data_IF_037269332687
#
_entry.id   IF_037269332687
#
_cell.length_a   1.000
_cell.length_b   1.000
_cell.length_c   1.000
_cell.angle_alpha   90.00
_cell.angle_beta   90.00
_cell.angle_gamma   90.00
#
_symmetry.space_group_name_H-M   'P 1'
#
loop_
_entity.id
_entity.type
_entity.pdbx_description
1 polymer ?
#
# COMPACT_ATOMS: atom_id res chain seq x y z
N UNK A 1 -13.66 -2.45 -16.51
CA UNK A 1 -13.11 -3.31 -15.67
C UNK A 1 -12.58 -2.25 -14.64
N UNK A 2 -12.63 -2.08 -13.28
CA UNK A 2 -11.89 -1.04 -12.39
C UNK A 2 -10.81 -1.04 -12.24
N UNK A 3 -9.89 -0.93 -12.32
CA UNK A 3 -8.17 -1.09 -11.69
C UNK A 3 -8.21 -0.49 -10.74
N UNK A 4 -7.60 -0.75 -9.19
CA UNK A 4 -7.27 -0.17 -8.29
C UNK A 4 -5.81 -0.39 -7.22
N UNK A 5 -5.17 0.51 -7.00
CA UNK A 5 -3.93 0.24 -6.45
C UNK A 5 -4.08 1.12 -4.66
N UNK A 6 -2.98 0.07 -4.19
CA UNK A 6 -2.34 0.72 -2.68
C UNK A 6 -1.04 1.06 -2.85
N UNK A 7 -0.16 2.36 -2.43
CA UNK A 7 0.72 2.58 -2.04
C UNK A 7 1.31 2.34 -0.80
N UNK A 8 2.11 2.10 0.06
CA UNK A 8 2.11 2.18 1.68
C UNK A 8 3.91 2.74 1.38
N UNK A 9 4.40 3.45 2.37
CA UNK A 9 5.62 4.11 2.38
C UNK A 9 5.55 4.24 3.68
N UNK A 10 6.49 3.19 4.19
CA UNK A 10 7.01 3.18 5.38
C UNK A 10 8.33 3.84 5.65
N UNK A 11 9.14 3.81 7.12
CA UNK A 11 10.69 4.26 7.05
C UNK A 11 11.95 2.98 6.63
N UNK A 12 10.75 1.60 6.44
CA UNK A 12 11.98 0.63 5.77
C UNK A 12 11.83 0.32 4.25
N UNK A 13 10.75 0.58 3.68
CA UNK A 13 10.38 -0.02 2.89
C UNK A 13 8.93 0.36 2.24
N UNK A 14 9.03 0.83 1.07
CA UNK A 14 7.83 1.24 0.12
C UNK A 14 7.42 -0.31 -0.43
N UNK A 15 5.66 -0.08 -0.23
CA UNK A 15 4.91 -1.17 -1.22
C UNK A 15 4.28 -0.69 -2.24
N UNK A 16 4.31 -1.55 -3.17
CA UNK A 16 2.70 -1.07 -4.05
C UNK A 16 2.18 -2.89 -4.56
N UNK A 17 -0.03 -2.58 -4.19
CA UNK A 17 -0.13 -3.26 -5.01
C UNK A 17 -0.88 -2.61 -5.56
N UNK A 18 -1.50 -3.64 -6.89
CA UNK A 18 -2.75 -3.78 -7.73
C UNK A 18 -3.67 -4.60 -7.98
N UNK A 19 -4.60 -3.93 -7.58
CA UNK A 19 -5.58 -5.05 -7.86
C UNK A 19 -7.01 -5.03 -8.79
N UNK A 20 -7.23 -5.84 -9.05
CA UNK A 20 -8.63 -5.91 -10.09
C UNK A 20 -9.25 -7.19 -9.84
N UNK A 21 -10.67 -6.94 -9.31
CA UNK A 21 -11.97 -7.62 -9.01
C UNK A 21 -11.82 -8.72 -7.96
N UNK A 22 -10.90 -7.87 -6.54
CA UNK A 22 -10.93 -8.28 -5.55
C UNK A 22 -9.29 -9.19 -5.72
N UNK A 23 -8.76 -9.06 -7.02
CA UNK A 23 -7.36 -9.97 -6.93
C UNK A 23 -6.26 -9.29 -6.94
N UNK A 24 -5.09 -9.61 -6.16
CA UNK A 24 -3.82 -9.14 -6.26
C UNK A 24 -3.62 -9.60 -8.27
N UNK A 25 -3.31 -8.33 -8.88
CA UNK A 25 -2.69 -8.58 -10.28
C UNK A 25 -1.26 -8.60 -10.19
N UNK A 26 -0.98 -7.34 -9.47
CA UNK A 26 0.48 -7.45 -9.52
C UNK A 26 0.72 -6.67 -8.24
N UNK A 27 2.29 -6.40 -7.78
CA UNK A 27 2.73 -5.84 -6.72
C UNK A 27 4.80 -5.80 -6.64
N UNK A 28 5.02 -4.88 -5.69
CA UNK A 28 6.47 -4.72 -5.58
C UNK A 28 6.59 -4.18 -4.17
N UNK A 29 8.15 -4.45 -3.52
CA UNK A 29 8.51 -3.91 -2.65
C UNK A 29 9.70 -3.50 -2.69
N UNK A 30 10.23 -2.19 -2.40
CA UNK A 30 11.15 -1.64 -2.86
C UNK A 30 11.99 -1.19 -0.95
N UNK A 31 13.17 -0.96 -0.99
CA UNK A 31 13.60 -0.15 0.21
C UNK A 31 13.11 1.45 0.12
N UNK A 32 12.81 1.93 1.20
CA UNK A 32 12.54 3.66 0.95
C UNK A 32 13.74 4.38 0.89
N UNK A 33 13.50 5.46 -0.06
CA UNK A 33 14.29 6.66 0.04
C UNK A 33 14.16 7.62 1.08
N UNK A 34 14.96 8.64 0.83
CA UNK A 34 14.48 9.61 1.77
C UNK A 34 13.58 10.55 1.49
N UNK A 35 13.10 10.82 0.46
CA UNK A 35 12.12 11.24 -0.06
C UNK A 35 10.70 10.29 0.06
N UNK A 36 9.74 10.10 0.39
CA UNK A 36 8.68 9.48 0.45
C UNK A 36 7.74 9.67 -0.94
N UNK A 37 7.36 10.68 -1.52
CA UNK A 37 7.39 10.73 -2.73
C UNK A 37 7.73 9.89 -3.96
N UNK A 38 9.54 10.13 -3.68
CA UNK A 38 10.04 9.04 -4.91
C UNK A 38 10.40 7.74 -4.42
N UNK A 39 10.09 7.24 -2.97
CA UNK A 39 9.98 5.85 -3.06
C UNK A 39 8.67 5.58 -3.85
N UNK A 40 7.31 6.08 -3.43
CA UNK A 40 6.01 5.65 -3.77
C UNK A 40 6.25 5.99 -5.43
N UNK A 41 6.74 6.60 -6.36
CA UNK A 41 6.65 6.70 -7.49
C UNK A 41 7.64 5.50 -7.83
N UNK A 42 8.37 5.14 -7.63
CA UNK A 42 9.72 3.98 -7.81
C UNK A 42 8.56 2.63 -7.46
N UNK A 43 8.50 2.50 -6.24
CA UNK A 43 7.67 1.19 -6.42
C UNK A 43 6.05 1.05 -7.17
N UNK A 44 5.73 2.19 -7.52
CA UNK A 44 4.58 2.21 -7.73
C UNK A 44 4.54 1.86 -9.43
N UNK A 45 5.80 2.33 -10.30
CA UNK A 45 6.29 2.58 -11.46
C UNK A 45 6.31 0.74 -11.53
N UNK A 46 7.23 0.26 -10.76
CA UNK A 46 7.81 -1.20 -10.70
C UNK A 46 6.31 -2.31 -10.55
N UNK A 47 5.33 -1.91 -9.94
CA UNK A 47 4.01 -2.65 -9.98
C UNK A 47 3.64 -2.43 -10.99
N UNK A 48 3.18 -1.11 -11.72
CA UNK A 48 2.67 -1.02 -12.97
C UNK A 48 3.30 -1.67 -14.35
N UNK A 49 4.76 -1.72 -14.87
CA UNK A 49 5.65 -2.22 -15.39
C UNK A 49 5.20 -3.45 -15.33
N UNK A 50 5.48 -4.03 -14.32
CA UNK A 50 5.16 -5.70 -13.94
C UNK A 50 4.03 -5.85 -14.96
N UNK A 51 2.86 -5.23 -14.39
CA UNK A 51 1.30 -5.47 -14.78
C UNK A 51 1.21 -4.93 -16.68
N UNK A 52 2.19 -4.18 -17.08
CA UNK A 52 2.00 -4.30 -18.65
C UNK A 52 1.03 -2.48 -18.25
N UNK A 53 0.74 -1.68 -17.31
CA UNK A 53 -0.21 -0.61 -17.19
C UNK A 53 0.34 0.51 -16.52
N UNK A 54 -0.01 1.58 -17.03
CA UNK A 54 0.38 3.23 -16.56
C UNK A 54 -0.79 3.60 -15.36
N UNK A 55 -0.54 4.81 -14.54
CA UNK A 55 -1.23 5.47 -13.28
C UNK A 55 -2.67 5.37 -14.12
N UNK A 56 -2.93 6.33 -15.62
CA UNK A 56 -3.73 6.48 -16.30
C UNK A 56 -4.60 4.91 -16.14
N UNK A 57 -4.66 3.79 -15.89
CA UNK A 57 -5.60 3.01 -15.89
C UNK A 57 -5.86 2.45 -14.51
N UNK A 58 -5.14 3.26 -13.36
CA UNK A 58 -5.63 3.14 -12.36
C UNK A 58 -6.90 3.95 -11.81
N UNK A 59 -7.62 3.32 -11.53
CA UNK A 59 -9.27 4.14 -11.13
C UNK A 59 -9.44 4.84 -9.75
N UNK A 60 -8.25 4.42 -8.81
CA UNK A 60 -8.10 4.94 -7.38
C UNK A 60 -7.17 4.20 -6.75
N UNK A 61 -6.65 5.20 -6.04
CA UNK A 61 -5.05 4.75 -5.57
C UNK A 61 -5.38 5.40 -3.95
N UNK A 62 -5.10 4.62 -3.05
CA UNK A 62 -5.09 4.91 -1.49
C UNK A 62 -3.40 4.65 -1.24
N UNK A 63 -3.09 5.81 -0.66
CA UNK A 63 -1.88 6.24 -0.11
C UNK A 63 -1.75 6.07 1.44
N UNK A 64 -0.64 5.24 2.14
CA UNK A 64 -0.87 4.67 3.34
C UNK A 64 0.44 4.77 3.88
N UNK A 65 0.85 4.45 5.07
CA UNK A 65 2.56 4.79 5.95
C UNK A 65 2.59 5.80 6.34
N UNK A 66 4.05 6.08 6.89
CA UNK A 66 4.63 7.29 7.45
C UNK A 66 4.42 8.53 6.51
N UNK A 67 4.70 8.00 5.16
CA UNK A 67 5.05 9.05 4.05
C UNK A 67 3.82 9.75 3.46
N UNK A 68 2.71 8.52 3.96
CA UNK A 68 1.68 8.50 2.89
C UNK A 68 0.86 10.67 2.67
N UNK A 69 1.42 11.54 3.40
CA UNK A 69 1.15 12.78 2.86
C UNK A 69 1.59 13.11 2.46
N UNK A 70 2.89 12.83 1.77
CA UNK A 70 3.74 13.32 0.80
C UNK A 70 3.59 12.89 -0.04
N UNK A 71 2.21 11.94 -0.62
CA UNK A 71 2.36 10.85 -2.09
C UNK A 71 1.52 12.18 -2.99
N UNK A 72 1.77 12.49 -3.85
CA UNK A 72 0.96 13.28 -4.64
C UNK A 72 -0.45 12.54 -5.92
N UNK A 73 0.57 11.44 -6.18
CA UNK A 73 -0.39 10.70 -6.83
C UNK A 73 -1.69 9.93 -6.26
N UNK A 74 -1.72 9.82 -5.35
CA UNK A 74 -3.46 8.71 -4.31
C UNK A 74 -4.53 10.08 -4.18
N UNK A 75 -5.15 8.92 -4.35
CA UNK A 75 -6.55 9.90 -4.37
C UNK A 75 -7.04 10.46 -2.86
N UNK A 76 -6.55 9.19 -1.98
CA UNK A 76 -6.58 9.89 -0.23
C UNK A 76 -5.46 9.02 0.41
N UNK A 77 -5.25 9.41 1.35
CA UNK A 77 -4.57 8.76 2.37
C UNK A 77 -5.28 8.29 3.33
N UNK A 78 -4.57 7.29 3.81
CA UNK A 78 -5.28 6.58 5.55
C UNK A 78 -4.40 5.67 5.96
N UNK A 79 -4.61 5.71 7.44
CA UNK A 79 -3.66 5.62 8.23
C UNK A 79 -3.79 4.22 8.08
N UNK A 80 -2.16 3.37 8.46
CA UNK A 80 -1.39 2.42 8.18
C UNK A 80 -2.26 1.08 8.68
N UNK A 81 -2.91 1.74 10.02
CA UNK A 81 -3.37 0.66 11.10
C UNK A 81 -4.66 -0.09 10.27
N UNK A 82 -5.66 1.28 9.46
CA UNK A 82 -6.97 0.83 8.97
C UNK A 82 -6.36 -0.22 7.97
N UNK A 83 -4.94 0.35 7.08
CA UNK A 83 -5.17 -0.15 5.79
C UNK A 83 -4.95 -1.84 6.31
N UNK A 84 -4.12 -2.08 6.79
CA UNK A 84 -3.27 -3.21 7.88
C UNK A 84 -4.67 -4.11 8.32
N UNK A 85 -5.43 -3.72 9.24
CA UNK A 85 -6.81 -3.94 9.79
C UNK A 85 -7.70 -4.14 8.30
N UNK A 86 -8.03 -3.78 7.46
CA UNK A 86 -8.74 -3.95 5.79
C UNK A 86 -8.04 -4.92 5.10
N UNK A 87 -6.62 -5.18 5.07
CA UNK A 87 -5.78 -6.21 4.18
C UNK A 87 -5.97 -7.41 5.37
N UNK A 88 -5.64 -7.55 6.47
CA UNK A 88 -5.84 -8.36 7.16
C UNK A 88 -7.10 -9.33 7.50
N UNK A 89 -8.21 -8.53 7.62
CA UNK A 89 -9.47 -9.43 7.72
C UNK A 89 -9.94 -9.66 5.90
N UNK A 90 -9.34 -9.23 4.98
CA UNK A 90 -9.47 -9.73 3.28
C UNK A 90 -8.84 -10.85 3.62
N UNK A 91 -7.73 -10.96 4.06
CA UNK A 91 -6.98 -12.48 3.91
C UNK A 91 -7.43 -13.65 5.00
N UNK A 92 -7.62 -13.18 6.11
CA UNK A 92 -8.56 -13.47 7.18
C UNK A 92 -9.82 -13.18 8.07
N UNK A 93 -10.78 -13.17 7.56
CA UNK A 93 -12.10 -13.15 7.97
C UNK A 93 -12.19 -12.98 9.52
N UNK A 94 -11.75 -14.35 10.34
CA UNK A 94 -11.44 -14.32 11.71
C UNK A 94 -9.99 -13.64 12.25
N UNK A 95 -9.30 -12.49 11.64
CA UNK A 95 -8.21 -12.29 12.42
C UNK A 95 -9.12 -11.18 13.38
N UNK A 96 -8.66 -11.00 14.50
CA UNK A 96 -9.31 -10.42 15.78
C UNK A 96 -7.92 -9.37 15.80
N UNK A 97 -6.30 -9.99 16.13
CA UNK A 97 -5.15 -8.73 16.39
C UNK A 97 -4.53 -9.07 15.70
N UNK A 98 -3.99 -7.69 15.03
CA UNK A 98 -2.81 -8.03 14.49
C UNK A 98 -1.45 -7.30 14.88
N UNK A 99 -0.42 -7.80 14.62
CA UNK A 99 1.08 -7.74 15.29
C UNK A 99 2.01 -7.23 13.92
N UNK A 100 1.96 -5.99 14.19
CA UNK A 100 2.64 -5.73 13.00
C UNK A 100 3.75 -5.14 13.16
N UNK A 101 5.04 -5.56 13.03
CA UNK A 101 6.44 -5.34 13.10
C UNK A 101 7.14 -4.62 12.25
N UNK A 102 7.55 -3.46 12.19
CA UNK A 102 7.61 -2.11 11.33
C UNK A 102 9.83 -2.56 11.46
N UNK A 103 10.22 -1.33 11.00
CA UNK A 103 11.67 -1.20 10.83
C UNK A 103 12.12 -0.04 11.62
N UNK A 104 10.98 0.41 12.35
CA UNK A 104 11.10 1.54 13.52
C UNK A 104 10.19 0.92 14.57
N UNK A 105 9.23 0.72 14.33
CA UNK A 105 8.03 0.35 15.89
C UNK A 105 7.52 -0.75 15.29
N UNK A 106 6.76 -1.00 16.30
CA UNK A 106 5.96 -2.29 16.57
C UNK A 106 4.43 -1.77 16.79
N UNK A 107 3.35 -2.35 16.35
CA UNK A 107 1.86 -1.98 16.34
C UNK A 107 1.27 -3.38 16.64
N UNK A 108 0.41 -3.08 18.01
CA UNK A 108 -0.52 -4.23 18.52
C UNK A 108 -1.84 -3.63 18.34
N UNK A 109 -2.91 -4.53 17.54
CA UNK A 109 -3.96 -3.74 16.85
C UNK A 109 -5.14 -4.74 17.32
N UNK A 110 -6.20 -4.45 17.75
CA UNK A 110 -7.08 -5.31 18.12
C UNK A 110 -8.25 -5.08 16.74
N UNK A 111 -8.71 -5.85 16.27
CA UNK A 111 -9.63 -5.80 15.26
C UNK A 111 -11.31 -6.15 15.94
N UNK A 112 -12.04 -4.79 15.75
CA UNK A 112 -13.46 -5.20 16.88
C UNK A 112 -14.39 -6.11 15.39
#
# INVERSE_FOLDING_TARGET
MSIVAGCDVGSLTAKAVIMEKGRIISSALLRSKTNPQLSAEAVMQEALSKAGLSMDDIRYCIGTGYGRKNISFVDKDVSEIACHGKGARWLNPGARTIIDIGGQDCKAVRLD
#
